data_IF_841202069171
#
_entry.id   IF_841202069171
#
_cell.length_a   1.000
_cell.length_b   1.000
_cell.length_c   1.000
_cell.angle_alpha   90.00
_cell.angle_beta   90.00
_cell.angle_gamma   90.00
#
_symmetry.space_group_name_H-M   'P 1'
#
loop_
_entity.id
_entity.type
_entity.pdbx_description
1 polymer ?
#
# COMPACT_ATOMS: atom_id res chain seq x y z
N UNK A 1 0.83 -14.45 -6.45
CA UNK A 1 1.88 -14.40 -6.18
C UNK A 1 2.92 -13.32 -7.06
N UNK A 2 2.00 -13.30 -7.88
CA UNK A 2 2.50 -12.10 -8.91
C UNK A 2 2.73 -11.26 -8.97
N UNK A 3 2.82 -10.13 -7.61
CA UNK A 3 3.45 -9.08 -7.43
C UNK A 3 5.36 -9.09 -7.25
N UNK A 4 5.10 -9.80 -5.85
CA UNK A 4 6.75 -10.26 -5.45
C UNK A 4 7.37 -10.27 -6.56
N UNK A 5 7.53 -11.00 -7.38
CA UNK A 5 8.90 -11.25 -8.52
C UNK A 5 9.39 -9.71 -9.23
N UNK A 6 8.46 -9.23 -8.94
CA UNK A 6 8.34 -7.60 -10.00
C UNK A 6 9.20 -6.70 -9.22
N UNK A 7 9.12 -6.55 -7.79
CA UNK A 7 9.07 -5.42 -7.00
C UNK A 7 10.46 -5.73 -6.42
N UNK A 8 11.85 -4.95 -6.40
CA UNK A 8 12.84 -4.94 -5.47
C UNK A 8 12.79 -4.31 -4.83
N UNK A 9 11.96 -3.23 -4.66
CA UNK A 9 12.16 -2.50 -3.27
C UNK A 9 10.68 -1.68 -2.94
N UNK A 10 10.24 -1.72 -1.76
CA UNK A 10 8.96 -1.26 -1.38
C UNK A 10 8.94 -0.71 -0.31
N UNK A 11 8.26 0.57 -0.06
CA UNK A 11 8.47 1.26 1.34
C UNK A 11 6.78 2.14 1.30
N UNK A 12 6.84 2.83 2.88
CA UNK A 12 5.75 3.62 2.57
C UNK A 12 6.27 5.14 2.92
N UNK A 13 5.46 5.86 1.49
CA UNK A 13 5.61 7.14 1.67
C UNK A 13 5.46 8.28 2.35
N UNK A 14 4.40 7.90 2.98
CA UNK A 14 3.71 8.33 4.07
C UNK A 14 2.61 7.50 4.75
N UNK A 15 1.89 8.12 5.75
CA UNK A 15 0.75 7.17 6.93
C UNK A 15 -0.17 7.11 5.73
N UNK A 16 -0.57 5.68 6.39
CA UNK A 16 -1.48 5.29 5.31
C UNK A 16 -3.10 6.00 5.58
N UNK A 17 -4.01 6.30 5.11
CA UNK A 17 -5.49 7.15 5.66
C UNK A 17 -6.19 5.83 5.67
N UNK A 18 -7.19 5.91 6.84
CA UNK A 18 -8.25 4.57 6.67
C UNK A 18 -9.43 5.58 6.34
N UNK A 19 -10.25 5.04 5.97
CA UNK A 19 -11.89 4.80 5.40
C UNK A 19 -12.78 5.09 6.90
N UNK A 20 -13.12 6.52 7.33
CA UNK A 20 -14.14 6.62 8.18
C UNK A 20 -15.50 6.20 8.18
N UNK A 21 -16.00 4.79 9.17
CA UNK A 21 -16.90 3.85 8.38
C UNK A 21 -17.43 3.24 9.70
N UNK A 22 -17.92 2.42 9.80
CA UNK A 22 -18.67 1.46 11.20
C UNK A 22 -18.74 0.31 10.81
N UNK A 23 -18.95 -0.39 9.81
CA UNK A 23 -18.77 -1.56 9.43
C UNK A 23 -17.44 -2.44 9.14
N UNK A 24 -17.22 -1.77 7.92
CA UNK A 24 -16.14 -2.48 7.08
C UNK A 24 -15.37 -1.36 6.50
N UNK A 25 -14.01 -1.52 7.21
CA UNK A 25 -13.05 -0.94 6.84
C UNK A 25 -11.83 -0.70 6.24
N UNK A 26 -10.66 0.04 6.40
CA UNK A 26 -9.75 -0.51 5.46
C UNK A 26 -8.43 0.84 5.05
N UNK A 27 -7.72 0.63 4.13
CA UNK A 27 -7.43 1.78 4.29
C UNK A 27 -7.70 2.13 3.31
N UNK A 28 -8.07 3.63 3.15
CA UNK A 28 -8.28 4.34 2.10
C UNK A 28 -7.21 4.80 0.81
N UNK A 29 -5.92 5.01 1.24
CA UNK A 29 -5.01 5.90 0.43
C UNK A 29 -3.92 4.98 1.54
N UNK A 30 -2.65 4.26 0.39
CA UNK A 30 -1.86 3.76 0.97
C UNK A 30 -0.60 4.16 0.07
N UNK A 31 -0.08 5.39 0.31
CA UNK A 31 1.15 5.74 -0.51
C UNK A 31 2.16 5.20 -0.27
N UNK A 32 3.04 4.70 -1.50
CA UNK A 32 3.73 3.61 -1.54
C UNK A 32 5.16 4.59 -2.66
N UNK A 33 6.17 3.84 -2.44
CA UNK A 33 7.49 4.33 -3.67
C UNK A 33 7.82 2.77 -3.51
N UNK A 34 8.24 2.28 -4.67
CA UNK A 34 8.95 1.42 -5.24
C UNK A 34 9.48 1.18 -5.87
N UNK A 35 10.82 0.17 -6.09
CA UNK A 35 11.51 -0.18 -7.29
C UNK A 35 11.22 -1.36 -8.17
N UNK A 36 11.02 -1.14 -9.74
CA UNK A 36 11.09 -2.32 -10.65
C UNK A 36 11.95 -4.06 -10.29
N UNK A 37 11.88 -4.88 -10.74
CA UNK A 37 12.91 -5.80 -10.76
C UNK A 37 13.93 -5.48 -12.01
#
# INVERSE_FOLDING_TARGET
>A
AELVPRIRDIELAAPAEYIETLFVGGPKSVPIRYKMA
#
